data_IF_569029290840
#
_entry.id   IF_569029290840
#
_cell.length_a   1.000
_cell.length_b   1.000
_cell.length_c   1.000
_cell.angle_alpha   90.00
_cell.angle_beta   90.00
_cell.angle_gamma   90.00
#
_symmetry.space_group_name_H-M   'P 1'
#
loop_
_entity.id
_entity.type
_entity.pdbx_description
1 polymer ?
#
# COMPACT_ATOMS: atom_id res chain seq x y z
N UNK A 1 3.38 2.54 -16.55
CA UNK A 1 3.84 3.41 -15.57
C UNK A 1 2.34 4.11 -14.65
N UNK A 2 2.56 3.61 -12.74
CA UNK A 2 1.51 4.08 -12.35
C UNK A 2 1.89 5.13 -11.18
N UNK A 3 1.31 5.76 -10.84
CA UNK A 3 1.22 6.77 -9.61
C UNK A 3 1.02 5.97 -8.10
N UNK A 4 2.16 5.66 -7.43
CA UNK A 4 2.12 5.03 -6.42
C UNK A 4 2.60 5.96 -4.64
N UNK A 5 1.76 5.80 -3.66
CA UNK A 5 1.84 5.97 -2.86
C UNK A 5 2.14 5.02 -1.77
N UNK A 6 3.50 5.37 -1.01
CA UNK A 6 4.35 4.42 0.16
C UNK A 6 3.80 4.58 1.44
N UNK A 7 3.00 3.76 2.42
CA UNK A 7 3.30 4.09 3.51
C UNK A 7 3.83 2.94 4.49
N UNK A 8 4.37 3.17 4.94
CA UNK A 8 5.65 2.62 6.08
C UNK A 8 6.50 2.85 6.75
N UNK A 9 6.51 2.66 7.68
CA UNK A 9 6.43 3.39 8.83
C UNK A 9 8.74 3.11 8.97
N UNK A 10 8.99 1.99 7.92
CA UNK A 10 10.20 1.56 8.37
C UNK A 10 11.01 2.53 6.48
N UNK A 11 12.11 3.75 7.62
CA UNK A 11 12.76 4.40 6.24
C UNK A 11 13.49 3.20 5.52
N UNK A 12 14.18 1.88 5.56
CA UNK A 12 14.28 1.07 4.87
C UNK A 12 13.68 0.25 3.86
N UNK A 13 12.50 -0.16 4.77
CA UNK A 13 11.52 -0.70 3.88
C UNK A 13 10.66 0.06 2.54
N UNK A 14 11.09 1.26 2.96
CA UNK A 14 10.48 2.49 1.92
C UNK A 14 11.69 2.46 0.66
N UNK A 15 12.93 2.54 1.20
CA UNK A 15 13.91 2.61 0.38
C UNK A 15 14.02 1.84 -0.50
N UNK A 16 13.97 0.40 0.11
CA UNK A 16 13.68 -0.74 -0.79
C UNK A 16 12.80 -0.80 -1.66
N UNK A 17 11.54 -0.82 -1.61
CA UNK A 17 10.23 -0.49 -2.44
C UNK A 17 10.62 0.81 -3.35
N UNK A 18 10.99 1.55 -3.26
CA UNK A 18 11.64 2.47 -3.68
C UNK A 18 12.25 1.98 -5.10
N UNK A 19 13.19 1.68 -4.68
CA UNK A 19 14.21 1.11 -6.02
C UNK A 19 13.82 0.16 -7.00
N UNK A 20 12.94 -0.86 -5.95
CA UNK A 20 11.82 -1.85 -7.27
C UNK A 20 11.11 -1.37 -7.84
N UNK A 21 10.09 -0.37 -7.35
CA UNK A 21 9.32 0.79 -8.31
C UNK A 21 9.91 1.29 -9.43
N UNK A 22 11.08 2.15 -9.35
CA UNK A 22 11.89 2.33 -10.15
C UNK A 22 12.03 1.60 -11.42
N UNK A 23 12.67 0.45 -10.41
CA UNK A 23 13.32 -0.65 -11.79
C UNK A 23 11.96 -1.23 -12.72
N UNK A 24 10.74 -1.00 -12.01
CA UNK A 24 9.63 -1.28 -12.88
C UNK A 24 8.88 -0.20 -13.87
N UNK A 25 9.53 1.29 -13.47
CA UNK A 25 9.50 2.02 -14.61
C UNK A 25 7.87 2.54 -14.00
N UNK A 26 7.62 2.81 -12.46
CA UNK A 26 6.24 3.24 -11.69
C UNK A 26 7.40 4.61 -11.15
N UNK A 27 6.50 5.95 -11.20
CA UNK A 27 6.59 6.80 -10.03
C UNK A 27 5.86 7.01 -8.39
N UNK A 28 6.53 7.24 -7.95
CA UNK A 28 6.52 7.29 -6.27
C UNK A 28 5.97 8.67 -6.11
N UNK A 29 4.81 9.05 -5.94
CA UNK A 29 4.82 10.47 -5.74
C UNK A 29 4.61 10.93 -4.15
N UNK A 30 4.91 10.08 -3.43
CA UNK A 30 5.29 10.69 -2.13
C UNK A 30 4.56 9.59 -1.04
N UNK A 31 5.97 9.18 0.10
CA UNK A 31 5.94 8.33 0.92
C UNK A 31 5.01 9.01 2.29
N UNK A 32 4.55 8.11 3.13
CA UNK A 32 3.91 8.60 4.43
C UNK A 32 4.78 6.96 5.34
N UNK A 33 4.62 7.69 6.94
CA UNK A 33 5.73 7.03 7.58
C UNK A 33 4.57 6.93 8.74
N UNK A 34 3.39 6.92 8.99
CA UNK A 34 2.26 6.84 9.75
C UNK A 34 1.13 6.55 8.71
N UNK A 35 -0.14 6.33 9.62
CA UNK A 35 -1.38 5.95 9.27
C UNK A 35 -2.20 7.06 9.09
N UNK A 36 -1.96 8.47 9.69
CA UNK A 36 -2.61 9.69 9.41
C UNK A 36 -2.44 10.18 8.34
N UNK A 37 -0.70 10.21 7.60
CA UNK A 37 -0.28 10.65 6.90
C UNK A 37 -0.54 9.95 5.53
N UNK A 38 -0.93 8.79 5.89
CA UNK A 38 -0.76 8.07 4.31
C UNK A 38 -2.69 8.55 3.87
N UNK A 39 -3.63 8.70 5.01
CA UNK A 39 -4.78 8.56 4.64
C UNK A 39 -4.73 10.04 4.40
N UNK A 40 -4.15 11.47 4.80
CA UNK A 40 -4.01 12.64 4.22
C UNK A 40 -3.95 12.93 2.55
N UNK A 41 -2.28 12.05 2.68
CA UNK A 41 -1.60 12.14 1.42
C UNK A 41 -2.93 11.35 0.18
N UNK A 42 -3.27 10.32 0.31
CA UNK A 42 -4.47 9.74 -0.30
C UNK A 42 -5.40 10.90 -0.98
N UNK A 43 -6.13 11.44 0.44
CA UNK A 43 -6.94 12.63 -0.42
C UNK A 43 -6.25 13.34 -1.30
N UNK A 44 -5.23 14.05 -0.61
CA UNK A 44 -4.82 15.03 -1.64
C UNK A 44 -3.43 14.67 -3.07
N UNK A 45 -3.45 13.85 -2.91
CA UNK A 45 -2.40 13.19 -4.38
C UNK A 45 -3.62 11.90 -5.16
N UNK A 46 -4.23 11.20 -4.90
CA UNK A 46 -5.40 10.01 -5.19
C UNK A 46 -4.33 9.37 -6.11
N UNK A 47 -2.94 8.87 -5.38
CA UNK A 47 -2.63 7.72 -6.38
C UNK A 47 -3.38 6.67 -7.10
N UNK A 48 -2.71 6.10 -8.02
CA UNK A 48 -3.06 4.84 -8.80
C UNK A 48 -2.93 3.78 -8.09
N UNK A 49 -1.88 3.35 -7.47
CA UNK A 49 -2.01 2.41 -5.97
C UNK A 49 -1.52 2.93 -4.56
N UNK A 50 -2.33 2.70 -3.50
CA UNK A 50 -1.68 2.49 -2.16
C UNK A 50 -1.07 1.85 -1.54
N UNK A 51 0.37 1.28 -1.51
CA UNK A 51 1.14 0.25 -0.44
C UNK A 51 0.84 1.13 0.97
N UNK A 52 0.68 -0.36 1.42
CA UNK A 52 0.08 0.30 2.64
C UNK A 52 0.60 -1.21 4.05
N UNK A 53 1.63 -1.09 4.61
CA UNK A 53 2.03 -1.45 5.58
C UNK A 53 0.98 -1.50 6.79
N UNK A 54 0.54 -2.89 7.67
CA UNK A 54 -0.46 -3.28 8.23
C UNK A 54 0.02 -2.60 9.65
N UNK A 55 1.24 -1.82 9.84
CA UNK A 55 1.77 -2.41 11.48
C UNK A 55 2.62 -1.01 11.45
N UNK A 56 1.62 0.23 11.42
CA UNK A 56 2.06 1.71 11.65
C UNK A 56 1.38 2.30 12.65
N UNK A 57 2.22 3.19 13.30
CA UNK A 57 1.56 4.16 14.25
C UNK A 57 0.12 4.79 13.92
N UNK A 58 -0.96 5.57 14.94
CA UNK A 58 -1.68 6.84 14.77
C UNK A 58 -2.32 5.90 14.40
N UNK A 59 -2.55 4.98 13.11
CA UNK A 59 -4.03 4.92 12.55
C UNK A 59 -3.29 3.14 11.73
N UNK A 60 -3.95 1.75 12.31
CA UNK A 60 -3.80 1.13 11.99
C UNK A 60 -4.27 0.46 10.26
N UNK A 61 -3.36 -0.45 9.92
CA UNK A 61 -3.80 -0.47 8.55
C UNK A 61 -5.34 -1.14 7.70
N UNK A 62 -6.10 -1.33 9.17
CA UNK A 62 -7.63 -1.46 8.90
C UNK A 62 -8.25 -0.14 8.73
N UNK A 63 -8.08 0.59 9.91
CA UNK A 63 -8.52 1.98 9.67
C UNK A 63 -8.48 3.18 8.65
N UNK A 64 -6.70 2.26 7.94
CA UNK A 64 -6.36 3.51 6.62
C UNK A 64 -7.22 2.87 5.62
N UNK A 65 -7.18 1.51 5.18
CA UNK A 65 -8.26 1.16 4.23
C UNK A 65 -9.36 1.37 4.67
N UNK A 66 -10.42 1.75 5.57
CA UNK A 66 -11.48 2.25 5.67
C UNK A 66 -11.66 3.20 5.66
N UNK A 67 -11.14 4.25 6.05
CA UNK A 67 -10.87 5.48 5.69
C UNK A 67 -11.06 6.26 3.94
N UNK A 68 -10.04 5.65 3.36
CA UNK A 68 -9.76 5.53 1.88
C UNK A 68 -10.27 5.19 1.11
N UNK A 69 -11.28 4.29 1.25
CA UNK A 69 -12.26 3.50 1.03
C UNK A 69 -13.82 4.38 0.85
N UNK A 70 -14.21 5.07 2.34
CA UNK A 70 -15.10 5.74 2.06
C UNK A 70 -14.28 6.66 1.35
N UNK A 71 -13.51 7.56 1.65
CA UNK A 71 -13.01 8.58 0.64
C UNK A 71 -13.42 8.15 -1.04
N UNK A 72 -12.65 7.04 -1.64
CA UNK A 72 -12.42 6.77 -2.94
C UNK A 72 -12.86 4.91 -3.01
N UNK A 73 -14.56 4.62 -3.20
CA UNK A 73 -14.88 2.86 -3.65
C UNK A 73 -14.03 2.00 -3.84
N UNK A 74 -13.21 3.16 -5.50
CA UNK A 74 -12.32 2.55 -6.43
C UNK A 74 -10.79 2.76 -5.83
N UNK A 75 -10.47 2.67 -5.28
CA UNK A 75 -8.67 2.78 -4.45
C UNK A 75 -8.08 1.54 -4.62
N UNK A 76 -7.21 1.28 -5.31
CA UNK A 76 -6.38 0.32 -5.39
C UNK A 76 -5.33 0.15 -3.92
N UNK A 77 -5.49 -0.58 -3.36
CA UNK A 77 -4.97 -0.40 -1.89
C UNK A 77 -4.12 -1.94 -1.84
N UNK A 78 -3.01 -1.96 -1.82
CA UNK A 78 -2.48 -3.39 -1.66
C UNK A 78 -1.73 -3.52 -0.79
N UNK A 79 -1.71 -4.47 0.35
CA UNK A 79 -1.47 -4.57 1.39
C UNK A 79 -0.08 -4.81 1.61
N UNK A 80 0.76 -4.80 2.91
CA UNK A 80 2.47 -5.37 2.87
C UNK A 80 2.56 -5.83 4.04
N UNK A 81 2.85 -7.07 4.55
CA UNK A 81 3.05 -7.32 6.13
C UNK A 81 3.56 -8.36 6.03
N UNK A 82 4.45 -8.26 7.23
CA UNK A 82 5.08 -9.62 8.02
C UNK A 82 4.34 -10.43 8.78
N UNK A 83 2.84 -9.81 9.01
CA UNK A 83 2.52 -10.77 9.85
C UNK A 83 1.39 -11.78 9.44
N UNK A 84 1.38 -12.96 10.20
CA UNK A 84 0.63 -14.08 10.09
C UNK A 84 -0.41 -13.61 10.49
N UNK A 85 -0.82 -12.72 10.41
CA UNK A 85 -2.49 -12.70 10.97
C UNK A 85 -3.69 -12.49 9.75
N UNK A 86 -3.87 -13.63 9.45
CA UNK A 86 -4.63 -13.40 8.49
C UNK A 86 -6.16 -13.35 9.31
N UNK A 87 -6.29 -12.71 9.84
CA UNK A 87 -7.84 -12.72 10.16
C UNK A 87 -7.69 -10.93 10.01
N UNK A 88 -6.55 -10.02 10.31
CA UNK A 88 -6.72 -8.56 10.09
C UNK A 88 -6.37 -8.22 8.62
N UNK A 89 -5.68 -9.53 7.42
CA UNK A 89 -5.40 -9.04 6.20
C UNK A 89 -7.01 -9.31 5.66
N UNK A 90 -7.54 -10.41 5.95
CA UNK A 90 -9.05 -10.78 5.60
C UNK A 90 -10.24 -9.92 5.62
N UNK A 91 -9.64 -9.07 7.27
CA UNK A 91 -10.60 -7.61 7.21
C UNK A 91 -10.39 -6.47 6.25
N UNK A 92 -9.39 -6.74 5.92
CA UNK A 92 -8.95 -5.35 5.31
C UNK A 92 -9.40 -6.06 3.37
N UNK A 93 -8.71 -6.84 3.34
CA UNK A 93 -9.40 -7.09 1.92
C UNK A 93 -11.40 -7.44 1.75
N UNK A 94 -12.30 -7.79 2.27
CA UNK A 94 -13.37 -7.55 2.44
C UNK A 94 -13.85 -6.21 3.12
N UNK A 95 -13.16 -5.46 3.13
CA UNK A 95 -13.23 -3.90 3.33
C UNK A 95 -12.79 -2.74 1.99
N UNK A 96 -11.92 -3.67 0.86
CA UNK A 96 -12.00 -3.05 -0.16
C UNK A 96 -10.46 -2.80 -0.60
N UNK A 97 -9.35 -3.69 0.19
CA UNK A 97 -7.97 -3.52 -0.02
C UNK A 97 -8.11 -4.80 -1.20
N UNK A 98 -7.33 -4.56 -2.30
CA UNK A 98 -7.92 -5.69 -3.56
C UNK A 98 -6.61 -6.72 -3.50
N UNK A 99 -5.58 -6.82 -2.70
CA UNK A 99 -4.08 -7.85 -2.70
C UNK A 99 -3.55 -7.64 -1.70
N UNK A 100 -2.49 -8.44 -1.38
CA UNK A 100 -1.77 -8.10 -0.36
C UNK A 100 -0.14 -9.17 -0.28
N UNK A 101 0.95 -8.28 -0.24
CA UNK A 101 2.43 -8.76 -0.67
C UNK A 101 2.83 -9.25 0.95
N UNK A 102 3.13 -10.27 1.02
CA UNK A 102 3.71 -11.12 2.67
C UNK A 102 5.33 -10.39 2.49
N UNK A 103 5.81 -10.26 3.84
CA UNK A 103 7.51 -9.98 3.58
C UNK A 103 7.86 -11.14 4.33
N UNK A 104 9.03 -11.75 3.95
CA UNK A 104 9.74 -10.82 3.17
C UNK A 104 9.56 -10.59 1.58
N UNK A 105 9.64 -9.90 1.00
CA UNK A 105 8.86 -9.88 -0.51
C UNK A 105 10.35 -9.56 -1.30
N UNK A 106 10.29 -10.39 -2.73
CA UNK A 106 10.89 -9.53 -3.24
C UNK A 106 10.66 -9.03 -4.80
N UNK A 107 11.41 -8.15 -5.78
CA UNK A 107 11.07 -7.40 -6.31
C UNK A 107 10.11 -8.35 -7.68
N UNK A 108 10.12 -9.38 -7.88
CA UNK A 108 9.30 -10.01 -8.81
C UNK A 108 7.61 -10.04 -8.15
N UNK A 109 7.94 -9.91 -6.81
CA UNK A 109 6.57 -10.83 -6.55
C UNK A 109 5.97 -9.14 -6.10
N UNK A 110 6.41 -7.78 -6.14
CA UNK A 110 6.16 -6.42 -5.56
C UNK A 110 5.39 -6.18 -7.48
N UNK A 111 6.66 -6.38 -8.14
CA UNK A 111 5.92 -5.91 -9.17
C UNK A 111 5.03 -6.68 -9.96
N UNK A 112 4.64 -7.92 -10.16
CA UNK A 112 3.74 -8.31 -10.14
C UNK A 112 2.52 -8.36 -9.79
N UNK A 113 2.67 -7.92 -8.31
CA UNK A 113 0.92 -7.50 -8.07
C UNK A 113 0.74 -6.32 -8.37
N UNK A 114 1.59 -5.49 -8.42
CA UNK A 114 1.07 -3.81 -9.02
C UNK A 114 0.69 -4.37 -10.73
N UNK A 115 1.38 -4.92 -11.44
CA UNK A 115 1.24 -5.17 -12.82
C UNK A 115 -0.55 -5.47 -13.00
N UNK A 116 -0.45 -6.76 -12.10
CA UNK A 116 -1.60 -7.34 -11.90
C UNK A 116 -3.17 -6.45 -11.47
N UNK A 117 -2.99 -5.83 -10.99
CA UNK A 117 -3.84 -5.17 -10.07
C UNK A 117 -4.45 -3.50 -10.97
N UNK A 118 -3.11 -3.11 -11.53
CA UNK A 118 -3.66 -1.96 -12.63
C UNK A 118 -4.28 -2.60 -13.74
N UNK A 119 -4.20 -3.62 -13.85
CA UNK A 119 -5.12 -4.37 -15.13
C UNK A 119 -6.93 -4.54 -14.84
N UNK A 120 -6.79 -4.49 -13.27
CA UNK A 120 -8.24 -4.33 -13.37
C UNK A 120 -9.47 -3.37 -13.35
#
# INVERSE_FOLDING_TARGET
MAKILIADDSDAIRLVLKDILSIGDHEIISEACDGAEAVDMYKDLKPEILLLDLAMPKKDGFTVVKEVIEFDPNAKIILITASDDQKVINQCLEHGAISYISKPFDFNGVLKAISENLAK
#
